data_IF_686941791844
#
_entry.id   IF_686941791844
#
_cell.length_a   1.000
_cell.length_b   1.000
_cell.length_c   1.000
_cell.angle_alpha   90.00
_cell.angle_beta   90.00
_cell.angle_gamma   90.00
#
_symmetry.space_group_name_H-M   'P 1'
#
loop_
_entity.id
_entity.type
_entity.pdbx_description
1 polymer ?
#
# COMPACT_ATOMS: atom_id res chain seq x y z
N UNK A 1 12.29 -4.04 -16.99
CA UNK A 1 11.87 -3.16 -15.42
C UNK A 1 10.29 -3.45 -14.86
N UNK A 2 10.54 -4.35 -14.04
CA UNK A 2 8.51 -4.30 -14.25
C UNK A 2 8.03 -2.41 -13.03
N UNK A 3 7.30 -2.73 -13.30
CA UNK A 3 6.15 -1.63 -13.29
C UNK A 3 6.40 -1.10 -11.89
N UNK A 4 6.61 0.34 -11.36
CA UNK A 4 6.52 0.79 -10.23
C UNK A 4 5.29 0.72 -9.43
N UNK A 5 4.79 0.79 -8.09
CA UNK A 5 3.63 0.85 -7.14
C UNK A 5 3.01 1.98 -7.26
N UNK A 6 3.72 3.35 -7.96
CA UNK A 6 3.21 4.72 -8.69
C UNK A 6 2.60 4.21 -9.83
N UNK A 7 3.19 3.72 -11.10
CA UNK A 7 3.03 4.05 -12.27
C UNK A 7 1.44 2.67 -12.30
N UNK A 8 1.90 1.59 -11.62
CA UNK A 8 0.71 0.79 -11.26
C UNK A 8 -0.58 1.19 -11.22
N UNK A 9 -0.29 2.09 -9.92
CA UNK A 9 -1.78 2.39 -9.28
C UNK A 9 -2.29 3.83 -10.37
N UNK A 10 -1.47 4.48 -10.64
CA UNK A 10 -2.14 5.39 -12.01
C UNK A 10 -2.58 4.82 -12.89
N UNK A 11 -2.30 3.68 -13.65
CA UNK A 11 -2.81 3.21 -14.50
C UNK A 11 -3.72 2.33 -14.71
N UNK A 12 -3.50 1.72 -13.47
CA UNK A 12 -5.02 0.63 -12.97
C UNK A 12 -6.08 1.09 -12.24
N UNK A 13 -6.31 2.58 -11.80
CA UNK A 13 -6.72 3.33 -11.12
C UNK A 13 -7.32 3.18 -9.12
N UNK A 14 -6.45 2.46 -9.01
CA UNK A 14 -6.21 2.00 -7.53
C UNK A 14 -5.37 3.45 -6.55
N UNK A 15 -5.51 4.51 -7.43
CA UNK A 15 -4.85 5.42 -6.37
C UNK A 15 -4.93 5.59 -4.64
N UNK A 16 -6.21 4.80 -4.45
CA UNK A 16 -6.38 4.68 -3.05
C UNK A 16 -5.18 3.81 -2.34
N UNK A 17 -4.57 3.11 -3.10
CA UNK A 17 -3.45 2.74 -2.26
C UNK A 17 -2.20 3.73 -2.03
N UNK A 18 -2.64 4.97 -3.11
CA UNK A 18 -1.67 6.02 -2.64
C UNK A 18 -1.79 6.74 -1.78
N UNK A 19 -3.08 6.71 -1.86
CA UNK A 19 -3.58 7.72 -0.50
C UNK A 19 -3.19 6.99 1.17
N UNK A 20 -3.48 5.56 0.85
CA UNK A 20 -3.34 4.59 2.15
C UNK A 20 -1.65 4.88 2.69
N UNK A 21 -0.57 5.20 1.60
CA UNK A 21 0.66 5.19 2.11
C UNK A 21 1.32 5.80 3.15
N UNK A 22 1.96 5.02 4.12
CA UNK A 22 2.43 6.08 5.03
C UNK A 22 3.53 6.78 5.06
N UNK A 23 3.88 7.72 4.41
CA UNK A 23 5.29 8.48 4.31
C UNK A 23 6.13 8.65 5.23
N UNK A 24 5.62 8.70 6.27
CA UNK A 24 6.19 9.11 7.59
C UNK A 24 6.74 7.92 8.17
N UNK A 25 6.59 6.58 7.88
CA UNK A 25 6.75 5.85 8.22
C UNK A 25 7.84 4.67 7.31
N UNK A 26 7.50 4.63 6.24
CA UNK A 26 8.13 4.14 4.82
C UNK A 26 9.32 5.28 4.63
N UNK A 27 9.72 6.51 4.98
CA UNK A 27 10.60 7.00 4.77
C UNK A 27 12.19 6.47 5.33
N UNK A 28 13.21 6.52 4.18
CA UNK A 28 13.29 7.29 2.80
C UNK A 28 12.38 6.47 1.64
N UNK A 29 11.95 5.59 1.56
CA UNK A 29 10.82 4.98 0.58
C UNK A 29 9.83 5.71 0.23
N UNK A 30 10.15 5.77 -1.24
CA UNK A 30 8.50 5.80 -1.89
C UNK A 30 7.63 4.92 -2.88
N UNK A 31 6.55 5.16 -2.95
CA UNK A 31 6.14 4.09 -3.88
C UNK A 31 6.69 4.21 -5.53
N UNK A 32 7.50 4.72 -5.79
CA UNK A 32 8.37 4.96 -7.07
C UNK A 32 9.70 4.02 -6.82
N UNK A 33 9.97 3.39 -5.47
CA UNK A 33 11.03 2.72 -5.36
C UNK A 33 10.74 1.15 -5.60
N UNK A 34 9.48 0.77 -5.56
CA UNK A 34 9.06 -0.27 -5.23
C UNK A 34 8.57 -0.94 -6.47
N UNK A 35 8.72 -2.28 -7.20
CA UNK A 35 7.64 -2.58 -8.08
C UNK A 35 5.94 -2.60 -7.12
N UNK A 36 4.91 -3.13 -8.00
CA UNK A 36 3.46 -3.26 -7.65
C UNK A 36 4.10 -5.17 -6.97
N UNK A 37 4.37 -6.00 -7.59
CA UNK A 37 4.60 -7.17 -7.05
C UNK A 37 5.60 -7.12 -5.73
N UNK A 38 5.93 -6.20 -5.28
CA UNK A 38 7.29 -6.22 -4.25
C UNK A 38 6.28 -7.20 -2.71
N UNK A 39 7.31 -7.81 -2.42
CA UNK A 39 7.30 -8.55 -0.91
C UNK A 39 7.40 -8.25 -0.01
N UNK A 40 7.76 -6.72 -0.26
CA UNK A 40 8.21 -5.66 0.92
C UNK A 40 7.42 -5.74 1.60
N UNK A 41 7.23 -5.40 3.36
CA UNK A 41 6.26 -5.06 3.91
C UNK A 41 6.65 -3.70 4.15
N UNK A 42 5.57 -2.78 4.20
CA UNK A 42 5.22 -0.99 4.49
C UNK A 42 4.51 -0.87 4.87
N UNK A 43 4.56 0.14 6.12
CA UNK A 43 3.45 0.96 6.28
C UNK A 43 2.09 1.44 5.70
N UNK A 44 1.19 1.10 5.80
CA UNK A 44 -0.35 1.58 5.26
C UNK A 44 -0.94 2.13 6.31
N UNK A 45 -1.59 3.66 6.58
CA UNK A 45 -2.27 4.38 7.22
C UNK A 45 -4.12 4.72 6.26
N UNK A 46 -5.18 4.08 7.09
CA UNK A 46 -6.34 4.14 6.13
C UNK A 46 -7.01 6.09 6.37
N UNK A 47 -8.04 6.36 6.06
CA UNK A 47 -8.60 7.54 6.32
C UNK A 47 -8.94 7.62 7.60
N UNK A 48 -9.45 6.65 8.30
CA UNK A 48 -9.57 6.33 9.56
C UNK A 48 -8.76 6.65 10.40
N UNK A 49 -7.29 6.64 10.36
CA UNK A 49 -5.95 6.83 11.01
C UNK A 49 -5.58 5.64 11.14
N UNK A 50 -6.00 4.24 11.24
CA UNK A 50 -5.92 3.00 11.78
C UNK A 50 -4.20 2.81 10.29
N UNK A 51 -3.24 2.44 11.76
CA UNK A 51 -2.15 2.07 10.59
C UNK A 51 -1.47 0.56 11.16
N UNK A 52 -1.58 0.01 10.01
CA UNK A 52 -0.75 -1.36 9.44
C UNK A 52 0.39 -1.28 9.22
N UNK A 53 0.84 -2.94 8.58
CA UNK A 53 1.86 -3.22 7.80
C UNK A 53 0.95 -4.31 6.92
N UNK A 54 1.41 -4.07 5.57
CA UNK A 54 1.16 -5.25 4.55
C UNK A 54 2.31 -5.31 3.41
N UNK A 55 2.28 -6.80 3.10
CA UNK A 55 3.19 -6.66 1.64
C UNK A 55 2.40 -5.89 0.20
N UNK A 56 3.29 -4.85 -0.23
CA UNK A 56 2.61 -3.99 -1.62
C UNK A 56 2.39 -5.34 -2.31
N UNK A 57 2.74 -6.17 -2.88
CA UNK A 57 1.93 -7.24 -3.48
C UNK A 57 0.60 -8.05 -2.81
N UNK A 58 0.12 -8.34 -1.99
CA UNK A 58 -0.83 -8.50 -1.31
C UNK A 58 -1.79 -7.18 -1.30
N UNK A 59 -1.92 -5.77 -1.22
CA UNK A 59 -1.95 -4.68 -1.44
C UNK A 59 -2.96 -4.89 -3.05
N UNK A 60 -1.58 -4.96 -3.67
CA UNK A 60 -1.98 -4.77 -5.16
C UNK A 60 -2.47 -6.26 -6.01
N UNK A 61 -2.61 -7.45 -5.39
CA UNK A 61 -3.05 -8.75 -6.05
C UNK A 61 -3.91 -8.98 -5.82
N UNK A 62 -4.54 -9.13 -4.45
CA UNK A 62 -5.46 -9.34 -3.56
C UNK A 62 -6.79 -8.28 -2.97
N UNK A 63 -5.92 -6.93 -3.14
CA UNK A 63 -6.71 -5.95 -2.77
C UNK A 63 -7.78 -5.67 -1.78
N UNK A 64 -6.26 -6.08 -0.70
CA UNK A 64 -6.72 -6.24 0.45
C UNK A 64 -6.89 -4.78 1.07
N UNK A 65 -7.92 -4.65 2.25
CA UNK A 65 -8.07 -3.28 2.52
C UNK A 65 -7.14 -3.19 4.04
N UNK A 66 -7.39 -2.14 4.62
CA UNK A 66 -7.70 -1.81 6.13
C UNK A 66 -8.01 -3.08 7.31
N UNK A 67 -7.47 -3.94 7.95
CA UNK A 67 -7.75 -4.75 8.09
C UNK A 67 -9.03 -4.57 9.74
N UNK A 68 -8.45 -3.66 10.46
CA UNK A 68 -9.35 -2.68 11.65
C UNK A 68 -10.50 -1.93 10.90
N UNK A 69 -10.58 -1.49 9.81
CA UNK A 69 -12.15 -1.02 9.33
C UNK A 69 -12.91 -2.24 8.74
N UNK A 70 -12.20 -4.01 8.13
CA UNK A 70 -12.50 -5.16 8.22
C UNK A 70 -13.01 -6.04 9.15
N UNK A 71 -12.59 -5.36 10.49
CA UNK A 71 -12.89 -6.11 12.05
C UNK A 71 -12.06 -7.27 11.74
N UNK A 72 -10.93 -7.48 10.95
CA UNK A 72 -9.93 -8.71 11.19
C UNK A 72 -8.92 -8.39 12.75
N UNK A 73 -9.15 -6.49 13.02
CA UNK A 73 -8.37 -6.54 13.97
C UNK A 73 -9.00 -6.21 14.66
N UNK A 74 -9.12 -6.02 16.59
CA UNK A 74 -9.60 -5.07 17.01
C UNK A 74 -9.04 -4.18 17.26
#
# INVERSE_FOLDING_TARGET
MRETLYDFCIRTGQQTLLQEWDAERNAPLTPKDLSYGSKKKVWWRCAHGHVWQAMVTIRTANHSGCPYCSHQRP
#
